data_IF_375525688565
#
_entry.id   IF_375525688565
#
_cell.length_a   1.000
_cell.length_b   1.000
_cell.length_c   1.000
_cell.angle_alpha   90.00
_cell.angle_beta   90.00
_cell.angle_gamma   90.00
#
_symmetry.space_group_name_H-M   'P 1'
#
loop_
_entity.id
_entity.type
_entity.pdbx_description
1 polymer ?
#
# COMPACT_ATOMS: atom_id res chain seq x y z
N UNK A 1 -0.29 1.74 26.71
CA UNK A 1 -0.32 0.96 25.46
C UNK A 1 -1.82 0.54 25.67
N UNK A 2 -1.93 -0.05 24.17
CA UNK A 2 -3.35 -0.54 23.90
C UNK A 2 -3.04 -1.57 23.93
N UNK A 3 -4.88 -2.31 24.18
CA UNK A 3 -4.54 -4.11 24.01
C UNK A 3 -4.21 -4.78 23.20
N UNK A 4 -3.12 -5.50 23.11
CA UNK A 4 -3.09 -6.76 22.18
C UNK A 4 -3.55 -8.06 22.37
N UNK A 5 -4.11 -8.72 21.46
CA UNK A 5 -4.58 -9.45 21.53
C UNK A 5 -3.99 -10.97 20.67
N UNK A 6 -3.65 -11.21 21.16
CA UNK A 6 -2.73 -12.43 20.79
C UNK A 6 -3.22 -14.19 20.56
N UNK A 7 -3.73 -14.51 19.54
CA UNK A 7 -4.44 -16.30 19.25
C UNK A 7 -2.67 -16.96 19.18
N UNK A 8 -2.87 -18.31 20.03
CA UNK A 8 -1.59 -19.08 19.34
C UNK A 8 -2.54 -20.61 18.79
N UNK A 9 -1.59 -21.35 18.68
CA UNK A 9 -1.84 -22.74 18.33
C UNK A 9 -1.60 -23.13 19.75
N UNK A 10 -1.45 -24.60 19.14
CA UNK A 10 -1.53 -25.98 20.16
C UNK A 10 0.34 -25.71 20.47
N UNK A 11 1.02 -25.43 19.64
CA UNK A 11 2.55 -25.47 19.45
C UNK A 11 2.94 -24.05 19.93
N UNK A 12 2.09 -23.04 20.05
CA UNK A 12 2.54 -22.11 21.00
C UNK A 12 2.56 -20.30 20.34
N UNK A 13 2.69 -21.26 18.50
CA UNK A 13 2.51 -20.24 17.48
C UNK A 13 1.43 -19.11 17.44
N UNK A 14 2.41 -17.46 17.17
CA UNK A 14 0.91 -17.11 16.80
C UNK A 14 0.31 -16.82 15.00
N UNK A 15 -1.14 -17.14 15.54
CA UNK A 15 -2.12 -17.23 14.59
C UNK A 15 -2.46 -16.15 14.14
N UNK A 16 -3.02 -15.55 14.91
CA UNK A 16 -3.75 -14.23 14.64
C UNK A 16 -3.07 -13.04 15.93
N UNK A 17 -3.16 -11.75 15.38
CA UNK A 17 -3.13 -10.89 16.23
C UNK A 17 -3.85 -9.61 15.79
N UNK A 18 -4.49 -8.62 17.11
CA UNK A 18 -5.57 -7.92 17.00
C UNK A 18 -5.15 -7.07 17.39
N UNK A 19 -5.13 -5.52 16.99
CA UNK A 19 -4.08 -4.63 18.03
C UNK A 19 -5.05 -2.99 17.43
N UNK A 20 -5.76 -2.77 18.11
CA UNK A 20 -6.30 -1.19 17.96
C UNK A 20 -5.58 -0.10 19.08
N UNK A 21 -5.30 1.02 18.29
CA UNK A 21 -5.03 2.20 18.97
C UNK A 21 -5.65 3.37 18.57
N UNK A 22 -5.20 4.16 19.39
CA UNK A 22 -5.73 5.68 19.62
C UNK A 22 -4.57 6.75 19.38
N UNK A 23 -4.99 7.46 18.93
CA UNK A 23 -3.54 8.45 17.70
C UNK A 23 -4.05 9.95 18.17
N UNK A 24 -3.43 11.25 17.93
CA UNK A 24 -3.37 12.26 18.17
C UNK A 24 -2.56 13.11 17.23
N UNK A 25 -3.07 14.11 16.53
CA UNK A 25 -2.40 14.50 15.48
C UNK A 25 -3.16 16.18 15.66
N UNK A 26 -2.00 16.78 15.56
CA UNK A 26 -2.56 18.33 15.69
C UNK A 26 -3.57 19.20 14.72
N UNK A 27 -2.91 18.69 13.66
CA UNK A 27 -3.36 19.07 12.43
C UNK A 27 -5.09 18.16 11.64
N UNK A 28 -4.95 17.28 12.66
CA UNK A 28 -5.83 16.20 12.05
C UNK A 28 -6.88 15.89 12.98
N UNK A 29 -6.37 16.16 14.33
CA UNK A 29 -7.33 16.13 15.50
C UNK A 29 -6.87 14.00 16.29
N UNK A 30 -8.18 13.45 16.77
CA UNK A 30 -7.65 12.51 17.29
C UNK A 30 -8.70 11.52 16.13
N UNK A 31 -7.37 9.95 16.08
CA UNK A 31 -7.95 9.43 15.34
C UNK A 31 -7.91 7.63 16.11
N UNK A 32 -8.53 6.86 15.42
CA UNK A 32 -8.09 5.57 15.75
C UNK A 32 -7.82 4.48 14.41
N UNK A 33 -6.65 3.75 14.76
CA UNK A 33 -6.34 2.49 14.01
C UNK A 33 -6.52 1.15 14.55
N UNK A 34 -6.73 0.44 13.33
CA UNK A 34 -6.69 -1.20 14.06
C UNK A 34 -6.16 -1.56 13.22
N UNK A 35 -5.81 -3.19 13.21
CA UNK A 35 -4.76 -3.98 12.65
C UNK A 35 -5.32 -5.36 12.98
N UNK A 36 -5.29 -5.75 11.47
CA UNK A 36 -5.59 -7.85 12.27
C UNK A 36 -4.74 -8.55 11.14
N UNK A 37 -4.22 -9.43 11.70
CA UNK A 37 -3.33 -10.24 11.17
C UNK A 37 -3.58 -11.33 11.26
N UNK A 38 -3.95 -12.17 10.57
CA UNK A 38 -3.91 -13.42 10.34
C UNK A 38 -2.68 -14.61 9.83
N UNK A 39 -2.41 -15.80 10.38
CA UNK A 39 -1.58 -16.53 9.69
C UNK A 39 -2.31 -18.24 9.65
N UNK A 40 -2.94 -18.22 8.60
CA UNK A 40 -3.53 -19.79 8.84
C UNK A 40 -2.94 -20.93 8.64
N UNK A 41 -1.73 -21.03 7.90
CA UNK A 41 -0.90 -21.47 7.59
C UNK A 41 0.42 -20.89 7.09
N UNK A 42 2.02 -21.55 6.82
CA UNK A 42 2.97 -21.27 6.39
C UNK A 42 2.39 -20.49 4.84
N UNK A 43 1.70 -20.96 4.22
CA UNK A 43 1.60 -21.24 3.01
C UNK A 43 0.51 -19.71 2.85
N UNK A 44 -0.55 -19.33 3.35
CA UNK A 44 -1.44 -18.69 3.97
C UNK A 44 -1.39 -17.46 4.64
N UNK A 45 -1.63 -16.36 3.94
CA UNK A 45 -1.63 -15.01 5.26
C UNK A 45 -2.64 -14.20 4.86
N UNK A 46 -3.18 -13.41 5.59
CA UNK A 46 -3.74 -12.13 5.31
C UNK A 46 -3.71 -10.89 6.50
N UNK A 47 -3.87 -10.12 6.20
CA UNK A 47 -3.80 -8.88 7.11
C UNK A 47 -5.04 -7.72 6.62
N UNK A 48 -5.51 -7.06 7.57
CA UNK A 48 -6.67 -6.05 7.31
C UNK A 48 -6.13 -5.00 8.08
N UNK A 49 -5.80 -3.76 7.68
CA UNK A 49 -5.54 -2.28 8.81
C UNK A 49 -6.05 -1.30 8.45
N UNK A 50 -6.39 -0.46 9.03
CA UNK A 50 -6.42 0.71 8.57
C UNK A 50 -7.20 1.61 9.62
N UNK A 51 -7.19 3.07 9.73
CA UNK A 51 -7.71 4.35 10.86
C UNK A 51 -8.03 5.64 9.61
N UNK A 52 -8.76 6.07 10.91
CA UNK A 52 -9.35 7.40 10.58
C UNK A 52 -8.92 7.98 11.84
N UNK A 53 -8.69 10.16 10.99
CA UNK A 53 -8.65 10.90 12.36
C UNK A 53 -10.03 11.36 12.08
N UNK A 54 -10.54 12.13 12.95
CA UNK A 54 -11.52 13.17 13.35
C UNK A 54 -11.12 14.25 11.49
N UNK A 55 -10.23 14.64 11.16
CA UNK A 55 -10.20 15.56 10.13
C UNK A 55 -9.28 14.43 8.86
N UNK A 56 -8.79 15.11 8.16
CA UNK A 56 -8.81 15.00 6.26
C UNK A 56 -8.45 13.33 6.40
N UNK A 57 -7.15 12.89 7.68
CA UNK A 57 -6.52 11.80 7.09
C UNK A 57 -7.69 10.68 7.71
N UNK A 58 -7.33 9.10 6.17
CA UNK A 58 -8.50 8.13 6.69
C UNK A 58 -7.43 6.84 5.50
N UNK A 59 -7.06 6.06 6.23
CA UNK A 59 -5.98 4.92 5.41
C UNK A 59 -6.61 3.85 5.78
N UNK A 60 -6.77 2.92 4.37
CA UNK A 60 -7.10 1.18 4.61
C UNK A 60 -5.78 0.49 3.80
N UNK A 61 -5.64 -0.99 4.01
CA UNK A 61 -4.55 -1.77 3.33
C UNK A 61 -5.07 -3.18 3.84
N UNK A 62 -5.54 -4.00 2.62
CA UNK A 62 -6.08 -5.48 3.04
C UNK A 62 -5.11 -6.13 2.28
N UNK A 63 -4.48 -7.16 2.42
CA UNK A 63 -3.75 -8.25 1.88
C UNK A 63 -4.19 -9.68 2.08
N UNK A 64 -4.29 -10.48 0.78
CA UNK A 64 -4.23 -11.51 1.39
C UNK A 64 -3.15 -12.24 0.28
N UNK A 65 -2.52 -13.34 0.82
CA UNK A 65 -1.04 -13.92 0.06
C UNK A 65 -1.85 -15.40 0.01
N UNK A 66 -1.27 -16.21 -0.93
CA UNK A 66 -1.50 -17.83 -0.66
C UNK A 66 -0.51 -18.11 -1.95
N UNK A 67 -0.11 -19.51 -1.17
CA UNK A 67 1.21 -20.23 -2.25
C UNK A 67 2.88 -19.66 -2.05
N UNK A 68 3.06 -19.21 -1.16
CA UNK A 68 4.28 -18.71 -0.21
C UNK A 68 5.27 -19.75 -0.50
N UNK A 69 4.83 -20.67 -0.37
CA UNK A 69 5.83 -21.96 -0.21
C UNK A 69 6.27 -22.50 -1.51
N UNK A 70 5.67 -22.04 -2.85
CA UNK A 70 5.21 -22.45 -3.79
C UNK A 70 5.40 -24.16 -4.09
N UNK A 71 4.66 -24.79 -3.08
CA UNK A 71 4.22 -26.22 -3.42
C UNK A 71 3.46 -26.38 -3.69
N UNK A 72 3.13 -25.73 -4.43
CA UNK A 72 1.19 -25.44 -5.75
C UNK A 72 1.96 -24.81 -6.93
N UNK A 73 1.35 -25.37 -8.06
CA UNK A 73 1.37 -24.59 -9.60
C UNK A 73 1.33 -22.89 -9.87
N UNK A 74 0.59 -22.43 -8.69
CA UNK A 74 -0.05 -21.25 -8.49
C UNK A 74 0.20 -20.73 -6.99
N UNK A 75 0.88 -19.25 -7.13
CA UNK A 75 0.69 -18.73 -6.00
C UNK A 75 0.06 -17.34 -6.40
N UNK A 76 -0.88 -16.43 -5.57
CA UNK A 76 -1.37 -15.35 -6.10
C UNK A 76 -1.36 -14.48 -4.72
N UNK A 77 -1.26 -13.10 -4.88
CA UNK A 77 -1.77 -12.22 -4.12
C UNK A 77 -2.26 -10.88 -4.63
N UNK A 78 -3.11 -10.51 -3.60
CA UNK A 78 -4.64 -9.42 -4.20
C UNK A 78 -3.92 -8.63 -2.54
N UNK A 79 -4.12 -7.15 -3.13
CA UNK A 79 -4.16 -5.91 -2.17
C UNK A 79 -4.44 -4.53 -2.70
N UNK A 80 -5.26 -4.26 -1.73
CA UNK A 80 -6.22 -2.95 -1.79
C UNK A 80 -5.62 -1.99 -0.84
N UNK A 81 -5.44 -1.20 -1.47
CA UNK A 81 -4.97 0.21 -0.34
C UNK A 81 -5.58 1.30 -0.46
N UNK A 82 -6.10 2.16 -0.11
CA UNK A 82 -6.89 2.66 0.15
C UNK A 82 -5.70 4.12 0.84
N UNK A 83 -5.86 5.60 0.58
CA UNK A 83 -5.15 6.59 1.41
C UNK A 83 -5.25 7.98 1.40
N UNK A 84 -6.09 8.59 2.29
CA UNK A 84 -6.17 10.01 1.98
C UNK A 84 -5.50 10.93 3.34
N UNK A 85 -5.24 11.97 2.94
CA UNK A 85 -4.00 13.23 3.66
C UNK A 85 -4.10 13.67 3.05
N UNK A 86 -4.08 14.77 3.99
CA UNK A 86 -3.61 16.74 4.07
C UNK A 86 -2.38 16.98 3.95
N UNK A 87 -1.71 16.08 4.39
CA UNK A 87 -0.25 16.54 4.94
C UNK A 87 0.62 16.39 3.66
N UNK A 88 0.58 16.81 2.35
CA UNK A 88 1.00 16.53 1.40
C UNK A 88 1.57 18.18 0.97
N UNK A 89 2.52 18.57 0.51
CA UNK A 89 3.36 20.48 0.04
C UNK A 89 3.80 20.32 -1.15
N UNK A 90 3.28 20.96 -1.75
CA UNK A 90 3.44 21.50 -3.05
C UNK A 90 4.51 22.91 -3.26
N UNK A 91 5.33 23.27 -4.12
CA UNK A 91 5.76 24.66 -3.79
C UNK A 91 6.38 25.26 -5.34
N UNK A 92 5.82 24.16 -6.49
CA UNK A 92 5.81 24.53 -8.07
C UNK A 92 6.37 23.45 -8.83
N UNK A 93 6.44 23.60 -9.98
CA UNK A 93 7.92 22.58 -10.75
C UNK A 93 8.71 23.50 -11.38
N UNK A 94 9.91 22.27 -10.73
CA UNK A 94 11.35 22.53 -10.73
C UNK A 94 11.65 23.05 -9.51
N UNK A 95 13.22 23.00 -9.39
CA UNK A 95 14.15 23.10 -8.19
C UNK A 95 14.59 24.34 -7.87
N UNK A 96 13.95 25.59 -8.84
CA UNK A 96 13.92 26.88 -8.11
C UNK A 96 12.97 27.36 -8.05
N UNK A 97 11.90 26.75 -7.45
CA UNK A 97 10.72 26.97 -6.96
C UNK A 97 11.08 27.11 -5.20
N UNK A 98 10.32 28.76 -4.78
CA UNK A 98 10.70 29.00 -3.46
C UNK A 98 9.66 29.00 -2.59
N UNK A 99 10.33 28.77 -1.63
CA UNK A 99 9.50 28.37 -0.05
C UNK A 99 8.34 28.67 0.05
N UNK A 100 8.55 30.04 -0.34
CA UNK A 100 6.97 31.23 -0.33
C UNK A 100 6.18 30.47 -1.07
N UNK A 101 6.44 30.04 -2.06
CA UNK A 101 5.25 29.16 -3.08
C UNK A 101 4.46 27.53 -1.97
N UNK A 102 5.04 27.64 -0.91
CA UNK A 102 4.22 26.58 -0.37
C UNK A 102 2.51 26.39 -0.13
N UNK A 103 2.22 25.06 -0.81
CA UNK A 103 0.67 25.56 -0.72
C UNK A 103 0.44 23.84 -0.23
N UNK A 104 -1.00 23.63 0.30
CA UNK A 104 -1.41 22.30 1.06
C UNK A 104 -2.20 21.62 -0.63
N UNK A 105 -2.64 20.53 -0.36
CA UNK A 105 -3.72 19.44 -1.13
C UNK A 105 -4.02 18.24 -0.19
N UNK A 106 -5.80 18.06 -0.72
CA UNK A 106 -5.63 17.02 -0.11
C UNK A 106 -5.71 15.42 -1.03
N UNK A 107 -4.70 14.59 -0.94
CA UNK A 107 -4.24 13.39 -1.42
C UNK A 107 -4.90 12.35 -1.22
N UNK A 108 -5.73 11.85 -2.13
CA UNK A 108 -6.64 10.70 -1.91
C UNK A 108 -6.35 9.94 -3.27
N UNK A 109 -5.64 8.29 -2.58
CA UNK A 109 -5.11 7.14 -3.27
C UNK A 109 -6.13 6.08 -3.02
N UNK A 110 -6.95 4.74 -4.28
CA UNK A 110 -7.16 4.12 -4.08
C UNK A 110 -6.65 3.00 -4.70
N UNK A 111 -5.45 2.08 -4.25
CA UNK A 111 -5.09 1.37 -5.42
C UNK A 111 -5.29 -0.22 -4.93
N UNK A 112 -5.36 -0.73 -5.92
CA UNK A 112 -5.76 -2.47 -6.81
C UNK A 112 -4.44 -2.93 -6.84
N UNK A 113 -3.47 -3.92 -6.40
CA UNK A 113 -2.50 -4.47 -6.88
C UNK A 113 -2.83 -5.92 -7.06
N UNK A 114 -3.24 -6.96 -8.32
CA UNK A 114 -2.87 -7.92 -7.99
C UNK A 114 -1.55 -8.66 -8.59
N UNK A 115 -0.89 -9.80 -7.85
CA UNK A 115 -0.01 -10.92 -8.72
C UNK A 115 -0.35 -12.35 -9.06
N UNK A 116 -0.28 -12.77 -10.00
CA UNK A 116 -0.62 -14.56 -10.15
C UNK A 116 1.01 -14.90 -10.62
N UNK A 117 1.58 -15.79 -9.98
CA UNK A 117 2.53 -16.45 -10.19
C UNK A 117 2.39 -18.09 -10.57
N UNK A 118 3.14 -18.68 -11.46
CA UNK A 118 3.01 -19.50 -11.99
C UNK A 118 4.57 -20.38 -11.59
N UNK A 119 4.27 -21.17 -10.56
CA UNK A 119 5.31 -21.72 -9.79
C UNK A 119 6.03 -23.16 -10.92
N UNK A 120 7.46 -22.85 -11.45
CA UNK A 120 7.38 -24.24 -12.54
C UNK A 120 8.53 -24.71 -11.44
N UNK A 121 8.88 -24.31 -10.75
CA UNK A 121 9.99 -25.32 -9.47
C UNK A 121 9.59 -24.59 -8.31
N UNK A 122 9.97 -25.13 -7.31
CA UNK A 122 10.29 -24.10 -5.99
C UNK A 122 10.83 -23.19 -6.23
N UNK A 123 11.84 -22.86 -7.06
CA UNK A 123 13.05 -21.97 -6.67
C UNK A 123 12.87 -21.19 -7.72
N UNK A 124 12.08 -21.09 -9.12
CA UNK A 124 11.20 -20.80 -10.12
C UNK A 124 10.25 -20.58 -10.44
N UNK A 125 9.71 -19.10 -10.79
CA UNK A 125 8.33 -18.60 -10.66
C UNK A 125 8.24 -17.75 -11.78
N UNK A 126 7.51 -17.86 -12.61
CA UNK A 126 6.83 -16.58 -13.47
C UNK A 126 5.95 -15.86 -13.17
N UNK A 127 5.91 -14.64 -12.70
CA UNK A 127 4.70 -13.69 -12.08
C UNK A 127 4.35 -12.66 -13.20
N UNK A 128 3.05 -12.72 -13.14
CA UNK A 128 2.55 -11.39 -13.74
C UNK A 128 1.55 -10.63 -12.50
N UNK A 129 1.79 -9.12 -12.52
CA UNK A 129 1.15 -8.14 -11.41
C UNK A 129 0.28 -7.32 -12.62
N UNK A 130 -0.96 -7.21 -12.23
CA UNK A 130 -1.83 -5.97 -12.43
C UNK A 130 -1.67 -4.61 -11.16
N UNK A 131 -1.46 -3.95 -11.22
CA UNK A 131 -2.02 -2.70 -10.55
C UNK A 131 -2.96 -1.46 -11.19
N UNK A 132 -3.93 -1.29 -10.68
CA UNK A 132 -4.83 -0.35 -10.73
C UNK A 132 -4.79 0.61 -9.96
N UNK A 133 -4.57 2.25 -10.29
CA UNK A 133 -4.52 3.07 -9.27
C UNK A 133 -5.45 4.27 -9.61
N UNK A 134 -6.26 4.85 -8.30
CA UNK A 134 -7.23 6.22 -8.35
C UNK A 134 -6.61 7.21 -7.90
N UNK A 135 -5.84 7.86 -8.53
CA UNK A 135 -5.27 9.01 -7.62
C UNK A 135 -6.21 10.40 -7.58
N UNK A 136 -6.84 11.27 -6.61
CA UNK A 136 -7.39 12.66 -6.48
C UNK A 136 -6.77 13.65 -6.06
N UNK A 137 -6.12 14.80 -6.41
CA UNK A 137 -5.84 15.51 -5.62
C UNK A 137 -6.25 16.64 -5.68
N UNK A 138 -6.92 17.31 -4.48
CA UNK A 138 -8.36 18.47 -4.40
C UNK A 138 -7.87 18.82 -3.33
N UNK A 139 -8.83 20.43 -3.52
CA UNK A 139 -8.38 21.12 -2.42
C UNK A 139 -7.49 20.94 -1.02
N UNK A 140 -6.58 21.78 -0.50
CA UNK A 140 -6.18 21.47 0.83
C UNK A 140 -7.24 21.94 2.33
N UNK A 141 -6.59 21.51 3.19
CA UNK A 141 -7.54 21.63 4.49
C UNK A 141 -7.14 22.09 5.63
N UNK A 142 -5.99 22.05 5.63
CA UNK A 142 -4.64 22.57 6.56
C UNK A 142 -5.13 24.20 6.99
N UNK A 143 -5.11 24.79 7.57
CA UNK A 143 -5.56 26.03 7.95
C UNK A 143 -4.34 26.76 8.10
N UNK A 144 -4.08 28.51 7.76
CA UNK A 144 -3.00 29.06 7.04
C UNK A 144 -1.97 28.85 6.47
N UNK A 145 -2.37 27.55 5.30
CA UNK A 145 -1.56 27.31 4.37
C UNK A 145 -2.71 27.86 2.76
N UNK A 146 -2.54 28.53 1.74
CA UNK A 146 -3.03 28.78 0.81
C UNK A 146 -2.92 26.67 0.00
N UNK A 147 -4.39 27.01 -0.78
CA UNK A 147 -4.27 24.97 -1.69
C UNK A 147 -3.89 25.48 -2.59
N UNK A 148 -3.20 24.47 -2.71
CA UNK A 148 -2.39 24.20 -4.59
C UNK A 148 -3.37 24.58 -5.40
N UNK A 149 -4.83 23.99 -5.82
CA UNK A 149 -5.75 24.37 -6.32
C UNK A 149 -6.12 25.76 -6.61
N UNK A 150 -6.11 26.49 -5.37
CA UNK A 150 -5.93 27.85 -5.82
C UNK A 150 -4.66 29.06 -6.27
N UNK A 151 -3.05 27.90 -5.77
CA UNK A 151 -2.26 28.81 -5.79
C UNK A 151 -1.36 28.64 -7.47
N UNK A 152 -2.45 26.89 -7.56
CA UNK A 152 -1.51 26.64 -8.38
C UNK A 152 -3.15 26.17 -9.92
N UNK A 153 -3.54 27.45 -10.27
CA UNK A 153 -4.89 26.62 -10.96
C UNK A 153 -4.16 26.27 -12.45
N UNK A 154 -4.84 25.24 -12.88
CA UNK A 154 -4.71 24.58 -14.22
C UNK A 154 -3.44 23.45 -14.06
N UNK A 155 -2.62 23.29 -12.82
CA UNK A 155 -1.47 22.34 -13.07
C UNK A 155 -1.61 21.10 -13.40
N UNK A 156 -1.12 20.25 -14.10
CA UNK A 156 -1.67 19.06 -14.38
C UNK A 156 -1.41 18.17 -13.45
N UNK A 157 -2.40 17.31 -13.29
CA UNK A 157 -2.45 16.13 -11.99
C UNK A 157 -3.41 17.01 -10.71
N UNK A 158 -3.94 18.34 -10.78
CA UNK A 158 -4.92 18.42 -10.06
C UNK A 158 -6.33 17.35 -10.58
N UNK A 159 -7.08 16.96 -9.94
CA UNK A 159 -8.32 16.43 -10.29
C UNK A 159 -8.34 15.06 -10.20
N UNK A 160 -8.70 14.35 -10.99
CA UNK A 160 -8.74 12.86 -10.95
C UNK A 160 -7.82 12.15 -12.11
N UNK A 161 -6.74 11.02 -11.53
CA UNK A 161 -5.75 10.34 -12.49
C UNK A 161 -5.81 9.08 -12.11
N UNK A 162 -5.81 8.38 -13.28
CA UNK A 162 -5.94 6.77 -13.24
C UNK A 162 -4.85 6.27 -13.85
N UNK A 163 -3.79 5.41 -12.96
CA UNK A 163 -2.88 4.52 -13.87
C UNK A 163 -3.19 3.39 -13.66
N UNK A 164 -2.55 2.71 -14.40
CA UNK A 164 -2.90 0.94 -14.92
C UNK A 164 -1.45 0.61 -15.02
N UNK A 165 -0.50 0.04 -14.68
CA UNK A 165 0.67 -0.96 -14.56
C UNK A 165 0.26 -2.43 -14.38
N UNK A 166 1.38 -3.01 -15.87
CA UNK A 166 1.37 -4.37 -15.74
C UNK A 166 2.97 -4.57 -16.18
N UNK A 167 3.00 -5.78 -14.94
CA UNK A 167 4.60 -5.95 -15.05
C UNK A 167 4.52 -8.01 -15.21
N UNK A 168 5.73 -7.97 -15.54
CA UNK A 168 5.81 -9.99 -15.71
C UNK A 168 7.70 -9.62 -14.83
N UNK A 169 7.19 -10.64 -14.04
CA UNK A 169 8.78 -10.96 -13.69
C UNK A 169 8.96 -12.69 -13.44
N UNK A 170 10.31 -12.64 -13.72
CA UNK A 170 11.15 -14.07 -13.57
C UNK A 170 11.71 -13.85 -12.48
N UNK A 171 11.50 -14.82 -11.72
CA UNK A 171 12.05 -15.16 -9.98
C UNK A 171 12.55 -16.38 -9.95
N UNK A 172 13.70 -16.69 -9.41
CA UNK A 172 14.53 -17.12 -8.24
C UNK A 172 14.82 -17.39 -7.46
N UNK A 173 14.06 -18.21 -6.43
CA UNK A 173 14.07 -18.17 -4.80
C UNK A 173 14.39 -19.46 -4.38
N UNK A 174 15.78 -18.96 -3.78
CA UNK A 174 16.04 -20.68 -3.10
C UNK A 174 16.05 -20.61 -1.22
N UNK A 175 15.32 -19.43 -0.55
CA UNK A 175 16.10 -18.91 0.53
C UNK A 175 15.00 -19.67 1.18
N UNK A 176 15.44 -20.20 2.72
CA UNK A 176 14.97 -21.17 3.70
C UNK A 176 13.29 -20.82 3.95
N UNK A 177 13.15 -19.46 4.34
CA UNK A 177 12.31 -18.65 4.18
C UNK A 177 11.79 -17.15 3.91
N UNK A 178 10.35 -17.30 3.64
CA UNK A 178 10.10 -16.03 2.93
C UNK A 178 10.05 -14.98 3.86
N UNK A 179 9.95 -14.93 5.09
CA UNK A 179 9.80 -14.08 6.03
C UNK A 179 11.03 -13.25 6.71
N UNK A 180 11.78 -14.60 7.10
CA UNK A 180 13.15 -14.24 7.94
C UNK A 180 14.73 -15.47 7.54
N UNK A 181 14.53 -15.18 6.08
CA UNK A 181 15.73 -15.97 5.41
C UNK A 181 17.25 -16.06 5.84
N UNK A 182 17.60 -17.19 6.74
CA UNK A 182 19.02 -17.26 6.80
C UNK A 182 19.87 -18.07 6.02
N UNK A 183 19.39 -18.70 4.79
CA UNK A 183 20.08 -18.92 3.64
C UNK A 183 19.44 -19.19 2.22
N UNK A 184 20.12 -19.37 1.43
CA UNK A 184 19.57 -19.16 -0.09
C UNK A 184 20.01 -17.73 -0.50
N UNK A 185 19.53 -17.57 -2.08
CA UNK A 185 19.40 -16.35 -2.69
C UNK A 185 17.46 -16.23 -3.40
N UNK A 186 17.79 -14.80 -4.01
CA UNK A 186 16.65 -14.09 -4.13
C UNK A 186 16.94 -13.10 -5.46
N UNK A 187 16.21 -13.61 -6.45
CA UNK A 187 16.73 -12.42 -7.89
C UNK A 187 15.53 -12.90 -9.09
N UNK A 188 15.30 -11.61 -8.94
CA UNK A 188 13.99 -11.24 -9.53
C UNK A 188 14.79 -10.11 -10.76
N UNK A 189 13.93 -10.60 -12.04
CA UNK A 189 14.09 -9.74 -13.13
C UNK A 189 12.72 -9.65 -13.38
N UNK A 190 12.24 -8.24 -13.84
CA UNK A 190 11.11 -7.96 -14.03
C UNK A 190 11.46 -6.89 -15.19
N UNK A 191 10.02 -6.47 -16.02
CA UNK A 191 9.90 -5.28 -17.06
C UNK A 191 8.35 -5.09 -17.25
N UNK A 192 7.81 -3.89 -17.15
CA UNK A 192 6.51 -3.62 -17.03
C UNK A 192 6.15 -2.66 -17.99
N UNK A 193 4.83 -1.98 -17.32
CA UNK A 193 4.48 -0.77 -18.94
C UNK A 193 3.28 0.15 -17.79
N UNK A 194 3.07 0.86 -17.51
CA UNK A 194 2.08 1.93 -16.83
C UNK A 194 1.40 3.17 -18.08
N UNK A 195 0.34 3.16 -17.86
CA UNK A 195 -0.24 3.93 -18.62
C UNK A 195 -1.22 4.96 -17.65
N UNK A 196 -1.31 5.90 -18.23
CA UNK A 196 -2.07 7.12 -17.66
C UNK A 196 -3.63 7.13 -18.79
N UNK A 197 -5.09 7.28 -17.65
CA UNK A 197 -6.12 7.86 -18.34
C UNK A 197 -6.65 6.76 -18.86
N UNK A 198 -6.59 5.45 -18.47
CA UNK A 198 -7.82 4.54 -18.23
C UNK A 198 -8.93 5.05 -17.92
N UNK A 199 -10.27 4.45 -18.40
CA UNK A 199 -11.42 4.77 -17.69
C UNK A 199 -11.87 3.21 -17.13
N UNK A 200 -12.45 3.45 -15.84
CA UNK A 200 -13.08 2.04 -15.45
C UNK A 200 -14.56 2.47 -15.29
#
# INVERSE_FOLDING_TARGET
MLPTILHTDAAGQITRIIAPDINYNPDFGAGIDGRIFEYPSPNTRWHIEGGLSQRVASWFNAKFETGLLRESRWSWNVQIKYNRSGTPRFYGIGNDSPQSNRSVYTRQQLGVTGTLGWNITHAWQLAYTLAANKVKVGAGTLPGIPSMTIRFPGERGIGTTHELLNRVALIYDTRNDITIPTRGVDIVLYGGVANRGFRL
#
